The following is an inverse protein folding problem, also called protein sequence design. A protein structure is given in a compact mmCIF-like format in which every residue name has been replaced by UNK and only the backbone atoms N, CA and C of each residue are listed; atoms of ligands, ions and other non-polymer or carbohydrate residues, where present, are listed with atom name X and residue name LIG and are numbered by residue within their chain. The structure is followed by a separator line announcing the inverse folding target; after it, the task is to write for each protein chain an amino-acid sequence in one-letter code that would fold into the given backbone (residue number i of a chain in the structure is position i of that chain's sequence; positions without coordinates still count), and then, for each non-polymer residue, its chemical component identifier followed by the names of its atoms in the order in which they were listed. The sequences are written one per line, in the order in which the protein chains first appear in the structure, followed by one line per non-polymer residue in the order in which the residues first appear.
data_IF_816266103919
#
_entry.id   IF_816266103919
#
_cell.length_a   1.000
_cell.length_b   1.000
_cell.length_c   1.000
_cell.angle_alpha   90.00
_cell.angle_beta   90.00
_cell.angle_gamma   90.00
#
_symmetry.space_group_name_H-M   'P 1'
#
loop_
_entity.id
_entity.type
_entity.pdbx_description
1 polymer ?
#
# COMPACT_ATOMS: atom_id res chain seq x y z
N UNK A 1 -33.56 -14.22 -16.30
CA UNK A 1 -32.66 -14.56 -17.24
C UNK A 1 -31.91 -13.00 -17.48
N UNK A 2 -30.51 -12.55 -17.08
CA UNK A 2 -29.98 -11.64 -17.56
C UNK A 2 -29.49 -11.71 -18.87
N UNK A 3 -29.61 -10.81 -19.75
CA UNK A 3 -29.32 -11.14 -20.98
C UNK A 3 -27.96 -10.74 -21.08
N UNK A 4 -27.10 -11.35 -22.30
CA UNK A 4 -25.49 -11.21 -22.51
C UNK A 4 -25.06 -9.86 -22.60
N UNK A 5 -26.29 -9.07 -23.03
CA UNK A 5 -25.90 -7.34 -22.90
C UNK A 5 -25.64 -7.31 -21.29
N UNK A 6 -26.58 -7.48 -21.05
CA UNK A 6 -26.77 -6.91 -19.08
C UNK A 6 -25.37 -7.45 -18.16
N UNK A 7 -24.59 -8.80 -18.68
CA UNK A 7 -24.09 -9.18 -18.19
C UNK A 7 -22.77 -8.43 -18.95
N UNK A 8 -22.37 -8.43 -19.93
CA UNK A 8 -21.71 -7.37 -20.17
C UNK A 8 -21.36 -6.12 -19.46
N UNK A 9 -22.21 -5.46 -19.22
CA UNK A 9 -22.48 -4.15 -18.49
C UNK A 9 -22.39 -4.22 -17.00
N UNK A 10 -22.68 -5.21 -16.28
CA UNK A 10 -22.68 -5.54 -14.88
C UNK A 10 -20.43 -5.91 -14.88
N UNK A 11 -20.35 -6.78 -15.96
CA UNK A 11 -18.73 -6.92 -16.00
C UNK A 11 -17.81 -5.66 -16.11
N UNK A 12 -18.45 -4.86 -16.65
CA UNK A 12 -18.23 -3.55 -16.92
C UNK A 12 -18.10 -2.56 -16.15
N UNK A 13 -19.09 -2.42 -15.00
CA UNK A 13 -19.26 -1.99 -14.25
C UNK A 13 -18.03 -2.13 -12.98
N UNK A 14 -18.01 -3.78 -12.70
CA UNK A 14 -17.56 -4.20 -11.41
C UNK A 14 -16.06 -4.16 -11.88
N UNK A 15 -15.53 -3.92 -13.41
CA UNK A 15 -14.07 -3.78 -14.11
C UNK A 15 -13.47 -2.02 -13.65
N UNK A 16 -14.44 -1.36 -13.99
CA UNK A 16 -14.60 0.20 -13.20
C UNK A 16 -14.19 0.46 -11.94
N UNK A 17 -15.31 -0.48 -11.04
CA UNK A 17 -15.22 -0.22 -9.72
C UNK A 17 -13.85 -0.69 -9.07
N UNK A 18 -13.57 -2.04 -9.47
CA UNK A 18 -12.06 -2.61 -9.32
C UNK A 18 -10.72 -1.31 -9.79
N UNK A 19 -10.59 -0.94 -10.66
CA UNK A 19 -9.89 0.06 -11.34
C UNK A 19 -9.53 1.17 -10.57
N UNK A 20 -10.85 1.74 -10.67
CA UNK A 20 -11.42 3.23 -9.47
C UNK A 20 -11.17 3.34 -8.17
N UNK A 21 -11.68 2.02 -7.78
CA UNK A 21 -11.84 1.93 -6.13
C UNK A 21 -10.84 2.02 -5.59
N UNK A 22 -9.69 2.16 -5.83
CA UNK A 22 -7.78 2.44 -5.57
C UNK A 22 -7.71 2.03 -4.28
N UNK A 23 -8.45 0.32 -4.25
CA UNK A 23 -8.21 -0.59 -2.38
C UNK A 23 -7.37 -1.78 -3.03
N UNK A 24 -7.56 -2.05 -4.17
CA UNK A 24 -6.20 -2.78 -4.44
C UNK A 24 -5.25 -2.48 -5.04
N UNK A 25 -4.21 -3.50 -5.82
CA UNK A 25 -2.94 -3.41 -6.53
C UNK A 25 -3.74 -4.35 -7.83
N UNK A 26 -3.08 -3.67 -8.84
CA UNK A 26 -2.89 -4.36 -10.17
C UNK A 26 -3.09 -5.99 -10.29
N UNK A 27 -2.67 -6.81 -9.51
CA UNK A 27 -2.89 -8.00 -8.92
C UNK A 27 -3.81 -8.86 -8.78
N UNK A 28 -4.26 -7.74 -7.69
CA UNK A 28 -5.61 -8.05 -7.26
C UNK A 28 -6.80 -7.32 -7.91
N UNK A 29 -6.39 -6.65 -8.51
CA UNK A 29 -7.69 -6.67 -9.83
C UNK A 29 -8.05 -7.44 -10.86
N UNK A 30 -6.78 -8.00 -11.45
CA UNK A 30 -7.02 -8.89 -12.43
C UNK A 30 -7.44 -10.28 -11.65
N UNK A 31 -7.19 -10.18 -10.17
CA UNK A 31 -7.39 -11.61 -10.40
C UNK A 31 -8.70 -11.70 -9.85
N UNK A 32 -9.25 -11.03 -9.07
CA UNK A 32 -11.02 -11.02 -8.44
C UNK A 32 -11.94 -10.51 -9.88
N UNK A 33 -11.28 -9.87 -11.42
CA UNK A 33 -12.06 -9.60 -12.25
C UNK A 33 -12.05 -11.08 -13.09
N UNK A 34 -10.88 -11.89 -13.29
CA UNK A 34 -10.71 -13.42 -13.95
C UNK A 34 -11.42 -14.21 -13.02
N UNK A 35 -11.71 -14.36 -11.69
CA UNK A 35 -12.23 -15.64 -11.20
C UNK A 35 -13.89 -14.87 -11.18
N UNK A 36 -14.44 -13.66 -10.96
CA UNK A 36 -15.48 -13.06 -11.92
C UNK A 36 -16.04 -13.45 -13.02
N UNK A 37 -15.42 -13.06 -14.28
CA UNK A 37 -15.49 -13.53 -15.77
C UNK A 37 -15.27 -14.71 -15.46
N UNK A 38 -14.55 -15.81 -14.89
CA UNK A 38 -14.60 -17.34 -15.25
C UNK A 38 -16.21 -17.85 -14.69
N UNK A 39 -16.76 -17.28 -13.53
CA UNK A 39 -18.06 -17.29 -12.81
C UNK A 39 -18.87 -17.21 -13.78
N UNK A 40 -18.98 -16.03 -14.46
CA UNK A 40 -19.87 -15.62 -15.30
C UNK A 40 -20.20 -16.02 -16.76
N UNK A 41 -18.94 -15.82 -17.60
CA UNK A 41 -18.94 -16.09 -18.75
C UNK A 41 -18.52 -17.56 -19.56
N UNK A 42 -17.82 -18.48 -18.38
CA UNK A 42 -17.04 -19.52 -18.63
C UNK A 42 -16.21 -19.78 -20.00
N UNK A 43 -16.28 -18.36 -20.85
CA UNK A 43 -15.54 -18.80 -22.02
C UNK A 43 -13.79 -17.75 -21.51
N UNK A 44 -13.29 -18.98 -21.61
CA UNK A 44 -11.83 -18.44 -21.84
C UNK A 44 -11.11 -16.82 -22.33
N UNK A 45 -11.83 -17.26 -23.45
CA UNK A 45 -11.83 -16.07 -24.77
C UNK A 45 -12.38 -14.84 -24.47
N UNK A 46 -13.21 -14.56 -23.94
CA UNK A 46 -14.18 -13.74 -23.36
C UNK A 46 -13.50 -13.44 -21.78
N UNK A 47 -12.80 -14.21 -20.49
CA UNK A 47 -12.48 -13.89 -19.81
C UNK A 47 -10.91 -13.15 -20.24
N UNK A 48 -9.88 -13.43 -20.96
CA UNK A 48 -9.17 -12.88 -21.85
C UNK A 48 -9.34 -11.42 -22.21
N UNK A 49 -10.45 -11.19 -22.84
CA UNK A 49 -10.96 -9.89 -23.29
C UNK A 49 -11.17 -8.95 -21.80
N UNK A 50 -11.81 -9.42 -21.21
CA UNK A 50 -11.93 -8.37 -19.64
C UNK A 50 -10.93 -8.00 -19.55
N UNK A 51 -10.01 -8.98 -18.93
CA UNK A 51 -8.50 -8.71 -18.59
C UNK A 51 -7.53 -7.93 -19.15
N UNK A 52 -7.55 -8.04 -20.63
CA UNK A 52 -6.67 -7.50 -21.41
C UNK A 52 -7.52 -5.90 -21.52
N UNK A 53 -8.96 -5.20 -21.72
CA UNK A 53 -9.63 -4.26 -21.43
C UNK A 53 -9.07 -3.32 -19.70
N UNK A 54 -9.20 -4.71 -18.44
CA UNK A 54 -8.59 -4.38 -17.05
C UNK A 54 -7.43 -3.77 -17.25
N UNK A 55 -6.11 -4.76 -17.81
CA UNK A 55 -4.44 -3.97 -17.74
C UNK A 55 -4.82 -2.51 -18.67
N UNK A 56 -5.32 -2.11 -19.61
CA UNK A 56 -5.50 -0.84 -20.51
C UNK A 56 -6.45 0.21 -19.28
N UNK A 57 -7.36 0.09 -18.91
CA UNK A 57 -8.30 0.83 -18.21
C UNK A 57 -6.95 0.76 -16.65
N UNK A 58 -6.31 0.07 -16.01
CA UNK A 58 -5.45 0.64 -15.04
C UNK A 58 -4.28 1.23 -15.59
N UNK A 59 -3.96 1.38 -16.67
CA UNK A 59 -2.92 2.80 -16.94
C UNK A 59 -3.30 3.43 -17.10
N UNK A 60 -5.03 3.85 -18.09
CA UNK A 60 -5.17 5.30 -17.97
C UNK A 60 -5.67 5.70 -16.86
N UNK A 61 -6.17 5.30 -15.86
CA UNK A 61 -6.34 5.44 -14.32
C UNK A 61 -4.77 5.79 -14.12
N UNK A 62 -4.17 5.30 -13.91
CA UNK A 62 -2.03 5.33 -13.49
C UNK A 62 -2.27 6.37 -13.99
N UNK A 63 -2.73 7.40 -15.42
CA UNK A 63 -2.29 8.60 -15.95
C UNK A 63 -2.99 9.71 -15.15
N UNK A 64 -4.40 9.14 -15.41
CA UNK A 64 -5.23 9.80 -14.50
C UNK A 64 -5.13 10.68 -12.93
N UNK A 65 -4.80 9.47 -11.81
CA UNK A 65 -3.91 9.50 -11.03
C UNK A 65 -2.83 10.67 -10.65
N UNK A 66 -2.13 10.18 -11.67
CA UNK A 66 -1.26 11.22 -11.79
C UNK A 66 -1.29 13.24 -12.02
N UNK A 67 -2.26 12.99 -12.81
CA UNK A 67 -3.09 14.18 -12.96
C UNK A 67 -3.55 15.31 -11.82
N UNK A 68 -3.77 13.98 -10.74
CA UNK A 68 -4.45 14.90 -9.47
C UNK A 68 -3.53 15.85 -9.32
N UNK A 69 -3.20 17.03 -8.65
CA UNK A 69 -2.60 17.41 -8.11
C UNK A 69 -3.14 18.90 -6.80
N UNK A 70 -4.60 18.53 -6.95
CA UNK A 70 -5.19 18.97 -5.60
C UNK A 70 -5.49 17.53 -5.01
N UNK A 71 -5.94 18.10 -2.99
CA UNK A 71 -6.43 17.39 -2.41
C UNK A 71 -8.05 17.12 -2.80
N UNK A 72 -7.84 15.40 -2.85
CA UNK A 72 -9.03 15.49 -3.30
C UNK A 72 -10.11 15.10 -2.20
N UNK A 73 -11.49 14.56 -2.46
CA UNK A 73 -12.59 14.14 -1.64
C UNK A 73 -12.76 12.89 -0.47
N UNK A 74 -11.88 11.88 -1.79
CA UNK A 74 -11.28 10.36 -0.80
C UNK A 74 -9.84 11.02 -0.24
N UNK A 75 -9.17 11.71 0.05
CA UNK A 75 -7.97 12.33 0.53
C UNK A 75 -8.49 12.91 1.68
N UNK A 76 -9.88 13.54 1.56
CA UNK A 76 -9.93 14.09 2.95
C UNK A 76 -10.79 13.19 4.01
N UNK A 77 -11.60 11.99 2.99
CA UNK A 77 -11.93 11.07 3.82
C UNK A 77 -11.41 10.19 4.40
N UNK A 78 -10.24 9.88 4.11
CA UNK A 78 -8.52 9.36 4.52
C UNK A 78 -8.30 9.87 5.80
N UNK A 79 -8.42 11.28 5.72
CA UNK A 79 -7.97 12.26 7.02
C UNK A 79 -8.98 12.24 8.43
N UNK A 80 -10.40 12.40 7.67
CA UNK A 80 -11.89 12.12 8.97
C UNK A 80 -11.73 10.51 9.35
N UNK A 81 -11.11 9.82 8.70
CA UNK A 81 -11.41 8.66 8.96
C UNK A 81 -9.70 7.99 9.88
N UNK A 82 -9.04 8.77 10.03
CA UNK A 82 -7.59 8.83 10.65
C UNK A 82 -7.93 9.45 12.27
N UNK A 83 -8.73 10.60 11.94
CA UNK A 83 -9.24 11.34 13.00
C UNK A 83 -10.60 10.78 13.92
N UNK A 84 -11.25 9.92 13.29
CA UNK A 84 -12.31 8.89 14.16
C UNK A 84 -11.58 8.10 14.74
N UNK A 85 -10.60 7.21 14.18
CA UNK A 85 -9.79 6.20 15.16
C UNK A 85 -8.87 6.88 16.27
N UNK A 86 -8.40 8.38 16.10
CA UNK A 86 -7.72 8.31 16.88
C UNK A 86 -8.55 9.01 18.57
N UNK A 87 -9.56 9.18 18.04
CA UNK A 87 -10.91 9.45 18.86
C UNK A 87 -11.66 8.86 19.44
N UNK A 88 -10.81 7.27 19.03
CA UNK A 88 -11.71 6.47 19.64
C UNK A 88 -12.64 5.44 19.15
N UNK A 89 -12.89 5.99 17.45
CA UNK A 89 -14.07 5.49 16.55
C UNK A 89 -13.64 4.92 15.83
N UNK A 90 -13.43 3.18 15.81
CA UNK A 90 -12.55 2.54 14.68
C UNK A 90 -13.02 2.64 13.56
N UNK A 91 -12.62 3.43 12.38
CA UNK A 91 -13.03 3.65 10.82
C UNK A 91 -12.27 3.08 10.11
N UNK A 92 -12.82 1.66 9.29
CA UNK A 92 -12.17 1.19 8.21
C UNK A 92 -13.12 1.48 7.20
N UNK A 93 -12.15 1.75 6.04
CA UNK A 93 -11.88 1.92 4.21
C UNK A 93 -12.42 0.18 3.61
N UNK A 94 -13.31 0.29 3.20
CA UNK A 94 -13.32 -1.14 2.18
C UNK A 94 -13.20 -2.33 3.32
N UNK A 95 -13.91 -2.67 4.04
CA UNK A 95 -13.87 -3.32 4.87
C UNK A 95 -15.21 -4.14 4.28
N UNK A 96 -14.20 -5.62 4.33
CA UNK A 96 -14.72 -6.51 3.41
C UNK A 96 -15.81 -6.44 2.04
N UNK A 97 -16.62 -7.19 1.66
CA UNK A 97 -17.62 -6.47 0.43
C UNK A 97 -18.56 -6.33 0.39
N UNK A 98 -19.86 -7.15 1.88
CA UNK A 98 -20.53 -6.87 2.35
C UNK A 98 -20.57 -6.44 3.92
N UNK A 99 -22.04 -5.94 4.16
CA UNK A 99 -22.22 -5.18 5.85
C UNK A 99 -21.85 -6.46 6.57
N UNK A 100 -22.17 -7.35 6.60
CA UNK A 100 -21.75 -8.73 7.23
C UNK A 100 -20.55 -8.93 7.93
N UNK A 101 -19.76 -8.57 6.48
CA UNK A 101 -18.55 -8.99 6.64
C UNK A 101 -17.64 -8.18 7.15
N UNK A 102 -17.84 -6.41 6.88
CA UNK A 102 -16.96 -5.33 7.26
C UNK A 102 -17.45 -5.24 8.95
N UNK A 103 -19.02 -5.79 9.24
CA UNK A 103 -18.71 -5.70 10.80
C UNK A 103 -17.69 -6.98 11.42
N UNK A 104 -17.55 -7.82 10.78
CA UNK A 104 -16.28 -8.73 11.03
C UNK A 104 -14.89 -8.36 10.86
N UNK A 105 -14.69 -7.87 9.97
CA UNK A 105 -13.46 -6.81 9.88
C UNK A 105 -13.37 -6.20 11.25
N UNK A 106 -14.48 -5.31 11.57
CA UNK A 106 -13.93 -3.96 12.39
C UNK A 106 -13.97 -4.80 13.99
N UNK A 107 -14.61 -5.91 13.98
CA UNK A 107 -14.84 -6.44 15.57
C UNK A 107 -13.10 -6.98 15.62
N UNK A 108 -12.74 -7.61 14.37
CA UNK A 108 -11.33 -7.95 14.85
C UNK A 108 -10.09 -7.29 14.89
N UNK A 109 -10.52 -5.64 14.12
CA UNK A 109 -9.55 -5.20 14.37
C UNK A 109 -9.93 -4.17 15.52
N UNK A 110 -10.72 -4.47 16.01
CA UNK A 110 -10.98 -3.65 17.40
C UNK A 110 -10.32 -4.78 18.60
N UNK A 111 -10.34 -6.11 17.90
CA UNK A 111 -10.09 -7.07 19.12
C UNK A 111 -8.72 -6.94 19.22
N UNK A 112 -7.84 -6.75 18.20
CA UNK A 112 -6.15 -6.53 18.08
C UNK A 112 -5.40 -5.12 19.04
N UNK A 113 -6.53 -4.27 19.26
CA UNK A 113 -5.90 -3.11 19.74
C UNK A 113 -5.93 -3.14 21.18
N UNK A 114 -4.92 -2.43 21.94
CA UNK A 114 -5.01 -2.39 23.36
C UNK A 114 -5.81 -1.72 23.78
N UNK A 115 -6.12 -0.46 23.40
CA UNK A 115 -7.09 0.62 23.57
C UNK A 115 -8.29 -0.06 23.11
N UNK A 116 -9.63 0.27 24.32
CA UNK A 116 -11.13 -0.13 24.05
C UNK A 116 -11.61 1.21 23.32
N UNK A 117 -11.84 0.95 21.88
CA UNK A 117 -13.13 1.64 21.07
C UNK A 117 -13.93 1.75 21.41
N UNK A 118 -15.17 2.77 21.81
CA UNK A 118 -16.14 3.23 21.86
C UNK A 118 -17.37 3.16 20.63
N UNK A 119 -16.55 2.67 19.55
CA UNK A 119 -17.53 2.19 18.33
C UNK A 119 -16.94 1.96 17.30
N UNK A 120 -17.38 2.16 16.15
CA UNK A 120 -16.91 2.04 14.31
C UNK A 120 -17.73 2.87 13.72
N UNK A 121 -16.91 3.22 12.60
CA UNK A 121 -17.69 3.02 11.21
C UNK A 121 -16.85 2.78 10.13
N UNK A 122 -17.56 2.23 8.99
CA UNK A 122 -16.87 1.79 7.99
C UNK A 122 -17.91 1.74 6.29
N UNK A 123 -17.46 1.91 5.42
CA UNK A 123 -17.99 1.14 4.27
C UNK A 123 -17.39 -0.02 3.57
N UNK A 124 -17.65 -0.38 2.99
CA UNK A 124 -17.52 -1.86 2.63
C UNK A 124 -17.20 -1.70 0.65
N UNK A 125 -16.58 -2.90 0.21
CA UNK A 125 -16.83 -3.10 -1.46
C UNK A 125 -18.04 -2.58 -2.21
N UNK A 126 -18.85 -2.92 -1.95
CA UNK A 126 -20.18 -2.60 -2.40
C UNK A 126 -20.20 -1.39 -2.36
N UNK A 127 -20.35 -0.52 -1.49
CA UNK A 127 -20.00 0.89 -0.98
C UNK A 127 -19.17 1.45 -1.96
N UNK A 128 -18.35 1.15 -1.87
CA UNK A 128 -17.28 1.87 -2.90
C UNK A 128 -17.63 1.51 -4.56
N UNK A 129 -17.89 0.08 -5.32
CA UNK A 129 -18.77 0.33 -6.26
C UNK A 129 -19.44 1.50 -6.68
N UNK A 130 -21.01 1.51 -5.69
CA UNK A 130 -22.16 2.57 -5.56
C UNK A 130 -21.14 4.17 -5.53
N UNK A 131 -20.49 4.14 -5.02
CA UNK A 131 -19.34 5.30 -4.96
C UNK A 131 -18.85 5.89 -6.26
N UNK A 132 -17.66 4.59 -6.91
CA UNK A 132 -17.37 4.52 -8.05
C UNK A 132 -18.12 5.09 -9.24
N UNK A 133 -19.80 4.56 -8.84
CA UNK A 133 -20.58 5.07 -9.98
C UNK A 133 -21.33 6.00 -9.89
N UNK A 134 -20.88 6.62 -9.36
CA UNK A 134 -22.16 8.18 -8.79
C UNK A 134 -23.00 8.27 -8.05
N UNK A 135 -23.38 7.32 -7.06
CA UNK A 135 -24.91 6.84 -6.65
C UNK A 135 -24.57 6.88 -5.18
N UNK A 136 -22.79 7.99 -4.61
CA UNK A 136 -22.46 8.61 -3.33
C UNK A 136 -22.21 7.06 -2.81
N UNK A 137 -21.57 7.09 -1.19
CA UNK A 137 -20.90 6.28 -0.83
C UNK A 137 -21.56 6.48 0.35
N UNK A 138 -21.88 4.93 1.27
CA UNK A 138 -22.29 5.02 2.43
C UNK A 138 -21.75 4.21 3.55
N UNK A 139 -21.72 4.46 4.83
CA UNK A 139 -21.28 4.60 6.09
C UNK A 139 -21.99 3.36 6.61
N UNK A 140 -21.60 2.76 7.31
CA UNK A 140 -22.17 2.12 9.02
C UNK A 140 -21.76 2.28 9.73
N UNK A 141 -22.28 2.31 10.80
CA UNK A 141 -21.93 2.75 12.22
C UNK A 141 -22.39 2.01 13.30
N UNK A 142 -22.21 1.73 14.58
CA UNK A 142 -22.65 1.58 15.67
C UNK A 142 -21.18 1.64 17.35
N UNK A 143 -21.48 1.62 18.06
CA UNK A 143 -21.01 1.36 19.46
C UNK A 143 -20.63 -0.31 19.83
N UNK A 144 -19.56 0.01 20.07
CA UNK A 144 -19.09 -1.23 20.85
C UNK A 144 -19.83 -1.37 22.28
N UNK A 145 -20.63 -0.92 22.85
CA UNK A 145 -21.22 -1.15 24.33
C UNK A 145 -21.86 -2.33 23.91
N UNK A 146 -21.74 -2.93 25.42
CA UNK A 146 -22.48 -4.58 25.45
C UNK A 146 -23.65 -4.56 26.51
N UNK A 147 -23.98 -3.24 26.79
CA UNK A 147 -25.09 -2.81 27.72
C UNK A 147 -26.41 -2.51 26.51
N UNK A 148 -27.52 -3.33 26.33
CA UNK A 148 -28.63 -3.54 25.46
C UNK A 148 -29.31 -2.11 25.55
N UNK A 149 -29.53 -0.88 26.96
CA UNK A 149 -29.82 -0.31 26.99
C UNK A 149 -29.42 0.63 26.97
N UNK A 150 -28.10 1.01 27.05
CA UNK A 150 -27.09 2.18 26.49
C UNK A 150 -26.65 1.92 24.75
N UNK A 151 -26.93 1.09 24.17
CA UNK A 151 -26.77 0.37 22.99
C UNK A 151 -27.31 1.35 21.60
N UNK A 152 -28.20 1.63 21.55
CA UNK A 152 -28.85 2.57 20.48
C UNK A 152 -28.36 3.96 20.90
N UNK A 153 -28.65 4.55 22.09
CA UNK A 153 -28.28 6.06 22.58
C UNK A 153 -26.80 6.45 22.28
N UNK A 154 -25.46 4.95 22.52
CA UNK A 154 -24.30 5.56 22.30
C UNK A 154 -23.60 5.07 20.77
N UNK A 155 -24.23 4.48 19.99
CA UNK A 155 -24.66 4.08 18.43
C UNK A 155 -25.09 5.32 17.79
N UNK A 156 -25.88 6.32 17.91
CA UNK A 156 -26.77 7.55 17.85
C UNK A 156 -25.34 8.37 17.92
N UNK A 157 -24.77 8.52 18.84
CA UNK A 157 -23.55 9.77 19.29
C UNK A 157 -22.54 8.79 18.38
N UNK A 158 -22.07 7.89 18.26
CA UNK A 158 -20.93 7.67 17.08
C UNK A 158 -21.43 8.32 15.71
N UNK A 159 -22.46 8.24 15.76
CA UNK A 159 -23.41 8.48 14.10
C UNK A 159 -22.72 10.04 14.02
N UNK A 160 -23.29 10.95 15.22
CA UNK A 160 -23.48 12.09 15.10
C UNK A 160 -22.27 12.67 15.12
N UNK A 161 -21.14 11.62 16.06
CA UNK A 161 -19.54 12.55 15.96
C UNK A 161 -18.52 12.21 14.55
N UNK A 162 -19.22 10.88 14.01
CA UNK A 162 -19.09 10.67 12.30
C UNK A 162 -19.40 11.67 11.56
N UNK A 163 -20.31 12.66 11.45
CA UNK A 163 -20.99 12.91 10.48
C UNK A 163 -20.23 14.64 11.08
N UNK A 164 -20.39 14.95 12.18
CA UNK A 164 -19.30 16.05 12.77
C UNK A 164 -17.89 15.85 12.68
N UNK A 165 -17.27 14.77 12.11
CA UNK A 165 -15.90 14.76 11.99
C UNK A 165 -15.72 14.86 10.19
N UNK A 166 -16.89 14.26 9.50
CA UNK A 166 -16.69 14.49 8.15
C UNK A 166 -16.62 15.75 7.69
N UNK A 167 -18.32 16.59 8.26
CA UNK A 167 -17.84 18.13 7.89
C UNK A 167 -16.49 18.73 8.59
N UNK A 168 -16.02 19.00 9.63
CA UNK A 168 -14.55 19.34 9.86
C UNK A 168 -13.71 19.37 8.32
N UNK A 169 -13.80 18.13 7.89
CA UNK A 169 -13.27 17.63 6.57
C UNK A 169 -13.45 17.93 5.26
N UNK A 170 -14.47 19.38 5.65
CA UNK A 170 -15.33 19.62 4.39
C UNK A 170 -16.16 18.20 3.27
N UNK A 171 -16.74 17.14 4.14
CA UNK A 171 -17.26 16.10 3.54
C UNK A 171 -18.97 16.24 4.15
N UNK A 172 -19.77 16.31 3.42
CA UNK A 172 -21.27 16.84 3.28
C UNK A 172 -22.01 15.28 3.58
N UNK A 173 -22.87 15.08 4.49
CA UNK A 173 -23.39 13.86 4.80
C UNK A 173 -24.95 13.87 5.12
N UNK A 174 -25.61 13.17 4.38
CA UNK A 174 -27.01 13.01 4.90
C UNK A 174 -27.85 11.49 5.58
N UNK A 175 -28.09 11.75 6.70
CA UNK A 175 -28.54 11.01 7.70
C UNK A 175 -30.22 11.42 7.92
N UNK A 176 -30.89 10.52 8.35
CA UNK A 176 -32.24 11.03 8.74
C UNK A 176 -32.69 10.92 10.09
N UNK A 177 -31.30 10.25 11.17
CA UNK A 177 -31.37 9.70 12.80
C UNK A 177 -31.64 8.88 12.94
N UNK A 178 -32.06 8.02 12.56
CA UNK A 178 -32.56 6.31 12.52
C UNK A 178 -31.18 5.72 12.28
N UNK A 179 -31.38 4.65 13.70
CA UNK A 179 -30.16 2.97 13.84
C UNK A 179 -30.23 2.34 12.90
N UNK A 180 -31.74 2.37 11.77
CA UNK A 180 -31.16 1.52 10.33
C UNK A 180 -30.97 1.55 9.79
N UNK A 181 -30.57 3.47 9.65
CA UNK A 181 -30.42 3.93 8.35
C UNK A 181 -28.73 4.25 8.51
N UNK A 182 -28.02 4.05 7.01
CA UNK A 182 -26.64 4.30 6.87
C UNK A 182 -26.31 6.02 7.32
N UNK A 183 -25.41 6.43 7.36
CA UNK A 183 -25.04 7.85 6.58
C UNK A 183 -24.67 7.22 5.55
N UNK A 184 -25.09 9.03 4.47
CA UNK A 184 -24.79 8.83 3.02
C UNK A 184 -23.73 9.81 3.11
N UNK A 185 -22.83 9.57 2.19
CA UNK A 185 -22.19 11.17 1.78
C UNK A 185 -22.75 11.19 -0.12
N UNK A 186 -23.27 12.55 -0.46
CA UNK A 186 -23.64 12.43 -1.22
C UNK A 186 -22.64 12.12 -2.78
N UNK A 187 -23.29 12.18 -3.90
CA UNK A 187 -22.77 11.73 -5.30
C UNK A 187 -21.59 12.54 -5.14
N UNK A 188 -20.24 12.39 -5.13
CA UNK A 188 -18.92 13.20 -5.12
C UNK A 188 -17.81 12.37 -6.58
N UNK A 189 -17.28 13.12 -6.79
CA UNK A 189 -16.05 12.78 -7.54
C UNK A 189 -15.28 11.86 -6.70
N UNK A 190 -15.17 10.57 -7.44
CA UNK A 190 -14.09 9.43 -6.62
C UNK A 190 -12.45 9.44 -7.17
N UNK A 191 -12.01 9.92 -6.73
CA UNK A 191 -10.59 9.95 -6.34
C UNK A 191 -9.60 9.42 -5.93
N UNK A 192 -9.70 8.33 -5.57
CA UNK A 192 -9.17 7.25 -4.34
C UNK A 192 -7.44 7.05 -4.84
N UNK A 193 -7.20 7.80 -4.42
CA UNK A 193 -5.08 7.23 -4.74
C UNK A 193 -4.87 5.83 -4.29
N UNK A 194 -4.68 5.16 -5.64
CA UNK A 194 -4.04 3.83 -5.45
C UNK A 194 -3.03 3.67 -4.63
N UNK A 195 -2.17 4.59 -4.82
CA UNK A 195 -0.48 4.82 -4.29
C UNK A 195 -0.94 6.11 -3.61
N UNK A 196 -1.82 6.27 -2.67
CA UNK A 196 -1.52 7.05 -1.31
C UNK A 196 -1.10 6.31 0.13
N UNK A 197 0.15 5.86 -0.45
CA UNK A 197 1.56 4.93 -0.03
C UNK A 197 2.78 5.78 -0.39
N UNK A 198 2.63 6.39 -1.50
CA UNK A 198 3.69 6.72 -2.07
C UNK A 198 4.40 7.89 -1.74
N UNK A 199 3.06 8.72 -1.17
CA UNK A 199 3.00 9.90 -0.44
C UNK A 199 2.78 10.22 0.66
N UNK A 200 3.24 8.97 1.58
CA UNK A 200 2.42 9.10 2.97
C UNK A 200 3.76 8.09 4.01
N UNK A 201 4.84 8.65 3.41
CA UNK A 201 6.36 8.35 4.05
C UNK A 201 7.37 9.46 4.24
N UNK A 202 6.65 10.40 3.36
CA UNK A 202 7.28 11.70 3.97
C UNK A 202 6.29 11.73 5.43
N UNK A 203 7.20 11.58 6.55
CA UNK A 203 6.36 12.13 7.68
C UNK A 203 6.22 13.75 7.86
N UNK A 204 5.21 14.32 8.18
CA UNK A 204 4.86 15.66 8.12
C UNK A 204 6.72 16.51 8.69
N UNK A 205 6.67 17.13 8.35
CA UNK A 205 7.64 18.25 7.97
C UNK A 205 8.57 18.63 9.41
N UNK A 206 8.11 18.08 10.69
CA UNK A 206 8.28 18.69 11.53
C UNK A 206 8.14 16.97 12.12
N UNK A 207 8.39 15.85 11.93
CA UNK A 207 8.34 14.67 12.56
C UNK A 207 9.35 14.06 12.08
N UNK A 208 10.55 14.53 12.49
CA UNK A 208 11.85 13.72 11.99
C UNK A 208 12.15 12.12 12.60
N UNK A 209 12.21 11.84 11.57
CA UNK A 209 12.80 9.80 11.33
C UNK A 209 14.05 9.71 12.04
N UNK A 210 13.62 8.47 13.03
CA UNK A 210 14.54 7.98 14.38
C UNK A 210 16.12 8.20 13.10
N UNK A 211 16.42 8.10 11.98
CA UNK A 211 17.74 7.65 11.01
C UNK A 211 17.61 9.60 10.71
N UNK A 212 17.19 10.33 10.47
CA UNK A 212 17.51 12.16 10.60
C UNK A 212 18.22 12.75 12.04
N UNK A 213 17.26 11.81 13.34
CA UNK A 213 17.53 12.48 14.62
C UNK A 213 19.41 12.00 14.41
N UNK A 214 19.35 10.62 14.10
CA UNK A 214 20.83 9.90 14.96
C UNK A 214 21.49 11.26 13.71
N UNK A 215 21.30 11.03 12.53
CA UNK A 215 22.21 11.53 11.36
C UNK A 215 22.24 13.38 11.96
N UNK A 216 21.17 14.10 12.46
CA UNK A 216 21.48 15.10 12.81
C UNK A 216 22.60 15.45 13.56
N UNK A 217 22.05 14.71 14.93
CA UNK A 217 22.55 14.64 16.02
C UNK A 217 24.14 14.17 15.54
N UNK A 218 24.76 13.25 15.29
CA UNK A 218 26.07 13.29 14.52
C UNK A 218 26.56 14.45 13.65
N UNK A 219 25.93 14.62 12.79
CA UNK A 219 26.35 16.08 12.38
C UNK A 219 26.74 17.47 13.08
N UNK A 220 25.84 17.64 14.20
CA UNK A 220 25.81 18.64 15.36
C UNK A 220 27.39 18.57 16.55
N UNK A 221 27.44 16.76 17.35
CA UNK A 221 28.35 16.75 17.66
C UNK A 221 29.71 16.51 17.55
N UNK A 222 29.99 16.17 16.17
CA UNK A 222 31.28 15.74 15.47
C UNK A 222 31.78 16.65 14.59
N UNK A 223 30.71 17.72 14.49
CA UNK A 223 31.23 18.65 13.29
C UNK A 223 30.86 18.34 11.73
N UNK A 224 30.32 17.31 11.39
CA UNK A 224 30.16 16.58 9.92
C UNK A 224 29.68 17.71 9.00
N UNK A 225 30.13 17.67 7.84
CA UNK A 225 29.28 18.05 6.74
C UNK A 225 28.23 17.18 6.77
N UNK A 226 26.97 17.45 5.99
CA UNK A 226 25.84 16.83 5.57
C UNK A 226 26.38 15.50 4.32
N UNK A 227 27.21 15.91 3.81
CA UNK A 227 27.92 15.19 2.14
C UNK A 227 28.67 14.20 3.40
N UNK A 228 29.15 13.99 3.84
CA UNK A 228 30.11 13.23 4.81
C UNK A 228 29.20 12.18 5.79
N UNK A 229 28.02 13.27 6.01
CA UNK A 229 27.16 12.01 7.28
C UNK A 229 26.42 10.87 6.41
N UNK A 230 26.15 11.66 5.18
CA UNK A 230 25.33 10.57 4.30
C UNK A 230 26.09 9.36 3.76
N UNK A 231 27.30 10.12 3.67
CA UNK A 231 28.24 8.98 2.87
C UNK A 231 28.64 7.56 3.89
N UNK A 232 28.81 8.34 5.30
CA UNK A 232 28.79 7.53 6.24
C UNK A 232 27.35 6.62 6.45
N UNK A 233 26.67 6.55 6.30
CA UNK A 233 25.32 6.02 6.41
C UNK A 233 25.16 5.66 5.31
N UNK A 234 25.34 5.57 4.10
CA UNK A 234 25.83 5.02 2.97
C UNK A 234 26.69 3.72 3.36
N UNK A 235 27.45 3.75 3.57
CA UNK A 235 28.61 2.66 4.12
C UNK A 235 28.33 1.75 5.05
N UNK A 236 27.70 2.23 6.52
CA UNK A 236 27.15 1.24 7.06
C UNK A 236 26.04 0.74 6.68
N UNK A 237 24.91 1.58 6.34
CA UNK A 237 24.16 0.60 5.50
C UNK A 237 24.13 -0.57 4.39
N UNK A 238 24.89 -0.28 3.55
CA UNK A 238 26.13 -1.21 2.58
C UNK A 238 26.51 -2.38 3.98
N UNK A 239 27.16 -2.16 4.26
CA UNK A 239 28.30 -3.03 4.88
C UNK A 239 27.06 -4.29 5.77
N UNK A 240 25.91 -3.43 6.39
CA UNK A 240 24.81 -4.22 7.08
C UNK A 240 24.14 -5.17 5.94
N UNK A 241 24.02 -4.99 5.25
CA UNK A 241 23.09 -4.99 4.37
C UNK A 241 24.01 -6.37 3.44
N UNK A 242 25.35 -6.36 3.08
CA UNK A 242 25.97 -7.39 2.94
C UNK A 242 26.16 -8.50 3.59
N UNK A 243 26.48 -7.97 5.27
CA UNK A 243 26.52 -9.03 6.21
C UNK A 243 25.13 -10.28 5.81
N UNK A 244 23.84 -9.52 5.41
CA UNK A 244 22.50 -9.92 6.27
C UNK A 244 21.86 -10.69 4.97
N UNK A 245 22.22 -10.13 3.61
CA UNK A 245 22.04 -10.51 2.35
C UNK A 245 22.54 -11.30 1.38
N UNK A 246 23.93 -11.20 2.11
CA UNK A 246 25.20 -12.25 1.24
C UNK A 246 26.44 -11.44 0.72
N UNK A 247 27.63 -11.39 1.58
CA UNK A 247 28.70 -10.86 1.07
C UNK A 247 29.21 -10.78 -0.20
N UNK A 248 28.99 -11.58 -0.81
CA UNK A 248 29.65 -12.21 -2.10
C UNK A 248 28.59 -11.27 -3.29
N UNK A 249 27.42 -10.69 -2.78
CA UNK A 249 26.57 -9.68 -3.67
C UNK A 249 27.04 -8.33 -3.96
N UNK A 250 26.84 -8.20 -5.19
CA UNK A 250 27.08 -6.43 -5.75
C UNK A 250 26.05 -5.57 -5.38
N UNK A 251 25.62 -4.92 -3.61
CA UNK A 251 25.21 -4.09 -3.48
C UNK A 251 25.36 -2.63 -3.27
N UNK A 252 24.37 -1.91 -3.68
CA UNK A 252 25.10 -0.24 -3.56
C UNK A 252 24.23 0.13 -2.63
N UNK A 253 24.12 1.45 -1.87
CA UNK A 253 23.61 1.71 -0.99
C UNK A 253 23.73 3.82 -1.49
N UNK A 254 22.61 4.57 -1.86
CA UNK A 254 22.36 5.68 -2.14
C UNK A 254 21.22 6.65 -1.29
N UNK A 255 21.54 7.15 -0.65
CA UNK A 255 20.55 8.19 -0.45
C UNK A 255 19.49 9.02 -0.94
N UNK A 256 18.45 8.27 -0.80
CA UNK A 256 17.41 9.49 -1.90
C UNK A 256 16.62 10.95 -0.85
N UNK A 257 17.38 11.98 -1.26
CA UNK A 257 16.66 13.25 -0.59
C UNK A 257 15.36 13.45 -0.67
N UNK A 258 14.50 13.23 -1.49
CA UNK A 258 13.15 13.21 -1.56
C UNK A 258 12.45 12.17 -0.42
N UNK A 259 12.77 10.88 -0.33
CA UNK A 259 12.37 9.95 0.51
C UNK A 259 13.08 9.86 1.86
N UNK A 260 13.96 10.72 1.72
CA UNK A 260 14.82 10.78 3.01
C UNK A 260 15.51 9.50 3.46
N UNK A 261 15.78 8.49 2.78
CA UNK A 261 16.05 7.29 3.35
C UNK A 261 17.33 6.47 2.29
N UNK A 262 17.92 5.86 3.00
CA UNK A 262 18.84 4.98 1.80
C UNK A 262 18.55 4.02 1.40
N UNK A 263 18.46 3.85 0.13
CA UNK A 263 17.70 2.92 -0.45
C UNK A 263 19.32 2.03 -0.87
N UNK A 264 18.78 0.59 -0.89
CA UNK A 264 19.82 -0.62 -0.94
C UNK A 264 19.65 -0.98 -2.58
N UNK A 265 20.56 -1.76 -3.44
CA UNK A 265 20.61 -1.63 -4.77
C UNK A 265 21.21 -3.11 -5.28
N UNK A 266 20.55 -4.23 -5.47
CA UNK A 266 21.37 -5.29 -6.00
C UNK A 266 21.39 -5.25 -7.65
N UNK A 267 22.87 -5.08 -8.43
CA UNK A 267 22.65 -5.47 -10.03
C UNK A 267 23.28 -6.64 -10.22
N UNK A 268 22.58 -7.58 -10.76
CA UNK A 268 23.25 -8.73 -11.36
C UNK A 268 23.29 -8.30 -13.41
N UNK A 269 24.12 -9.00 -13.63
CA UNK A 269 24.53 -9.58 -15.22
C UNK A 269 23.66 -10.30 -15.85
N UNK A 270 23.61 -10.42 -16.57
CA UNK A 270 22.83 -11.14 -17.60
C UNK A 270 23.87 -12.00 -18.35
N UNK A 271 24.10 -13.40 -18.48
CA UNK A 271 25.24 -14.23 -19.09
C UNK A 271 24.38 -15.18 -19.75
N UNK A 272 25.50 -15.63 -20.90
CA UNK A 272 25.08 -17.26 -21.95
C UNK A 272 25.36 -18.01 -20.57
N UNK A 273 26.67 -18.08 -19.82
CA UNK A 273 26.63 -18.79 -19.17
C UNK A 273 27.51 -18.16 -17.88
N UNK A 274 27.31 -18.97 -16.72
CA UNK A 274 27.51 -18.34 -15.47
C UNK A 274 29.17 -18.48 -15.39
N UNK A 275 30.01 -17.91 -14.49
CA UNK A 275 31.31 -17.71 -14.08
C UNK A 275 31.19 -19.81 -13.17
N UNK A 276 32.87 -19.87 -13.81
CA UNK A 276 33.17 -20.88 -12.82
C UNK A 276 33.55 -20.21 -11.28
N UNK A 277 33.84 -19.07 -10.97
CA UNK A 277 33.92 -18.28 -9.62
C UNK A 277 32.37 -18.59 -8.90
N UNK A 278 31.93 -19.27 -8.17
CA UNK A 278 30.83 -18.83 -7.26
C UNK A 278 30.29 -17.58 -6.58
N UNK A 279 31.54 -16.98 -6.12
CA UNK A 279 31.34 -15.26 -5.80
C UNK A 279 31.33 -14.77 -7.20
N UNK A 280 31.41 -14.60 -8.34
CA UNK A 280 31.00 -13.70 -9.60
C UNK A 280 29.80 -14.00 -9.83
N UNK A 281 29.97 -15.87 -9.98
CA UNK A 281 28.33 -16.36 -10.66
C UNK A 281 26.78 -15.90 -9.65
N UNK A 282 27.23 -15.70 -8.63
CA UNK A 282 26.18 -14.65 -7.49
C UNK A 282 25.45 -13.48 -7.83
N UNK A 283 26.08 -13.09 -8.85
CA UNK A 283 25.75 -11.70 -9.48
C UNK A 283 25.15 -11.66 -11.00
N UNK A 284 25.33 -12.84 -10.96
CA UNK A 284 24.97 -13.27 -12.76
C UNK A 284 23.76 -14.26 -12.89
N UNK A 285 22.94 -14.29 -13.98
CA UNK A 285 21.59 -15.06 -13.90
C UNK A 285 21.67 -15.25 -15.76
N UNK A 286 21.35 -16.41 -15.75
CA UNK A 286 21.71 -17.21 -17.32
C UNK A 286 20.30 -16.48 -18.45
N UNK A 287 20.59 -16.07 -19.56
CA UNK A 287 19.85 -15.23 -20.60
C UNK A 287 18.43 -15.98 -20.84
N UNK A 288 18.84 -17.33 -20.43
CA UNK A 288 17.44 -17.92 -21.02
C UNK A 288 16.26 -18.03 -19.72
N UNK A 289 16.88 -17.77 -18.23
CA UNK A 289 16.03 -18.21 -17.30
C UNK A 289 15.55 -16.49 -17.41
N UNK A 290 15.53 -15.27 -17.63
CA UNK A 290 15.77 -13.91 -17.26
C UNK A 290 14.30 -13.81 -18.43
N UNK A 291 14.59 -14.73 -19.85
CA UNK A 291 13.69 -14.35 -20.84
C UNK A 291 12.62 -15.50 -20.82
N UNK A 292 12.76 -16.57 -20.30
CA UNK A 292 11.64 -16.92 -19.16
C UNK A 292 10.69 -16.21 -18.55
N UNK A 293 10.87 -15.80 -18.03
CA UNK A 293 10.39 -14.24 -16.82
C UNK A 293 9.78 -13.30 -18.34
N UNK A 294 9.70 -13.48 -19.53
CA UNK A 294 9.22 -12.35 -20.44
C UNK A 294 10.07 -11.23 -20.36
N UNK A 295 11.34 -11.04 -19.66
CA UNK A 295 11.90 -9.81 -19.97
C UNK A 295 12.81 -9.93 -21.16
N UNK A 296 12.73 -8.54 -21.87
CA UNK A 296 13.88 -8.55 -23.11
C UNK A 296 15.30 -8.17 -22.63
N UNK A 297 16.46 -8.68 -22.85
CA UNK A 297 16.98 -8.56 -22.55
C UNK A 297 18.32 -8.92 -23.28
N UNK A 298 19.51 -8.89 -23.57
CA UNK A 298 20.68 -9.10 -24.29
C UNK A 298 21.78 -9.45 -22.93
N UNK A 299 22.78 -10.89 -23.33
CA UNK A 299 24.37 -10.93 -22.41
C UNK A 299 24.81 -9.73 -22.25
N UNK A 300 24.95 -9.35 -21.55
CA UNK A 300 25.80 -8.08 -20.76
C UNK A 300 25.04 -7.16 -20.11
N UNK A 301 23.50 -7.18 -19.92
CA UNK A 301 22.56 -6.63 -19.47
C UNK A 301 22.68 -6.49 -18.29
N UNK A 302 22.55 -5.27 -17.49
CA UNK A 302 22.29 -5.32 -15.91
C UNK A 302 21.09 -4.99 -15.21
N UNK A 303 20.43 -5.98 -14.84
CA UNK A 303 19.50 -6.44 -13.97
C UNK A 303 19.54 -5.43 -12.59
N UNK A 304 19.05 -4.24 -12.57
CA UNK A 304 19.00 -3.59 -10.84
C UNK A 304 17.67 -3.22 -10.67
N UNK A 305 17.59 -3.91 -9.33
CA UNK A 305 16.77 -4.50 -8.23
C UNK A 305 17.00 -3.85 -6.67
N UNK A 306 16.22 -3.22 -6.39
CA UNK A 306 15.69 -2.29 -5.38
C UNK A 306 15.58 -3.57 -4.04
N UNK A 307 16.31 -3.42 -3.29
CA UNK A 307 16.63 -4.39 -1.70
C UNK A 307 15.62 -3.83 -0.81
N UNK A 308 14.50 -4.25 -0.72
CA UNK A 308 13.34 -3.88 0.60
C UNK A 308 14.16 -4.62 1.90
N UNK A 309 14.73 -3.56 2.89
CA UNK A 309 15.44 -4.13 3.94
C UNK A 309 14.79 -3.56 5.07
N UNK A 310 13.80 -2.76 4.99
CA UNK A 310 13.18 -2.17 6.17
C UNK A 310 11.45 -2.97 6.47
N UNK A 311 11.31 -2.71 7.71
CA UNK A 311 9.84 -3.68 8.00
C UNK A 311 8.82 -3.16 7.32
N UNK A 312 8.53 -1.94 6.83
CA UNK A 312 7.49 -0.72 6.23
C UNK A 312 7.21 -1.19 4.94
N UNK A 313 8.38 -1.96 4.15
CA UNK A 313 8.78 -2.21 2.99
C UNK A 313 7.99 -3.77 2.95
N UNK A 314 7.55 -4.10 3.95
CA UNK A 314 6.89 -5.58 4.00
C UNK A 314 6.23 -5.89 2.62
N UNK A 315 5.05 -5.13 2.23
CA UNK A 315 4.32 -5.52 1.28
C UNK A 315 5.19 -5.80 -0.41
N UNK A 316 6.13 -4.49 -0.54
CA UNK A 316 6.90 -4.63 -1.41
C UNK A 316 7.80 -5.29 -1.49
N UNK A 317 8.07 -6.39 -1.05
CA UNK A 317 9.57 -6.83 -0.44
C UNK A 317 8.70 -8.47 -0.91
N UNK A 318 7.65 -8.66 -0.65
CA UNK A 318 6.51 -9.88 -0.45
C UNK A 318 6.46 -10.07 -1.80
N UNK A 319 6.23 -9.12 -2.67
CA UNK A 319 5.92 -9.10 -4.13
C UNK A 319 6.68 -9.24 -4.56
N UNK A 320 7.69 -8.53 -4.60
CA UNK A 320 9.14 -8.40 -5.23
C UNK A 320 9.90 -10.43 -5.30
N UNK A 321 9.68 -11.09 -3.81
CA UNK A 321 9.88 -12.10 -3.67
C UNK A 321 9.59 -13.02 -4.04
N UNK A 322 8.21 -12.76 -4.74
CA UNK A 322 7.19 -13.52 -5.10
C UNK A 322 7.24 -13.32 -7.17
N UNK A 323 7.95 -11.99 -7.73
CA UNK A 323 8.07 -12.21 -8.82
C UNK A 323 9.41 -12.31 -9.51
N UNK A 324 10.30 -11.66 -8.54
CA UNK A 324 11.85 -12.05 -8.86
C UNK A 324 12.81 -12.39 -7.98
N UNK A 325 11.96 -13.29 -6.93
CA UNK A 325 12.94 -14.30 -6.05
C UNK A 325 13.47 -14.93 -6.33
N UNK A 326 13.25 -15.81 -7.68
CA UNK A 326 14.27 -16.55 -8.66
C UNK A 326 14.88 -16.21 -9.34
N UNK A 327 14.92 -15.27 -9.80
CA UNK A 327 15.87 -14.01 -10.60
C UNK A 327 17.15 -13.54 -9.38
N UNK A 328 16.86 -13.54 -7.99
CA UNK A 328 17.25 -12.27 -7.10
C UNK A 328 18.60 -13.75 -6.40
N UNK A 329 17.68 -14.62 -6.58
CA UNK A 329 18.04 -15.85 -5.61
C UNK A 329 18.28 -15.04 -3.93
N UNK A 330 17.25 -14.43 -3.90
CA UNK A 330 17.38 -13.59 -2.50
C UNK A 330 15.72 -13.40 -2.41
N UNK A 331 15.43 -13.90 -0.86
CA UNK A 331 14.06 -13.82 -0.28
C UNK A 331 13.97 -12.70 0.62
N UNK A 332 13.83 -11.28 0.90
CA UNK A 332 13.81 -10.51 1.59
C UNK A 332 12.43 -10.32 2.72
N UNK A 333 11.41 -10.31 2.18
CA UNK A 333 10.22 -10.29 3.15
C UNK A 333 10.76 -11.37 3.86
N UNK A 334 10.05 -10.30 5.91
CA UNK A 334 10.38 -11.40 6.90
C UNK A 334 11.91 -11.22 7.24
N UNK A 335 12.61 -10.85 6.32
CA UNK A 335 14.42 -10.33 6.59
C UNK A 335 15.08 -9.23 6.44
N UNK A 336 14.26 -8.32 7.75
CA UNK A 336 14.02 -7.09 7.55
C UNK A 336 15.63 -6.60 8.73
N UNK A 337 16.24 -5.41 8.12
CA UNK A 337 17.20 -4.64 9.20
C UNK A 337 16.82 -4.28 10.00
N UNK A 338 17.01 -4.14 11.34
CA UNK A 338 16.50 -3.15 12.43
C UNK A 338 17.76 -2.80 13.34
N UNK A 339 17.60 -1.46 13.74
CA UNK A 339 18.91 -0.63 14.11
C UNK A 339 18.14 0.07 15.62
N UNK A 340 18.80 -0.14 16.60
CA UNK A 340 18.42 0.72 17.36
C UNK A 340 19.37 2.07 16.95
N UNK A 341 18.54 3.36 18.18
CA UNK A 341 19.62 4.42 17.89
C UNK A 341 21.13 4.43 17.88
N UNK A 342 21.29 3.77 19.50
CA UNK A 342 22.93 3.82 19.42
C UNK A 342 23.62 2.74 18.34
N UNK A 343 22.86 1.94 17.87
CA UNK A 343 23.82 0.84 16.81
C UNK A 343 23.98 1.82 15.29
N UNK A 344 22.77 3.05 15.08
CA UNK A 344 23.07 3.54 14.04
C UNK A 344 24.03 5.10 14.60
N UNK A 345 24.31 5.41 15.48
CA UNK A 345 25.21 6.07 15.81
C UNK A 345 26.79 5.50 15.84
N UNK A 346 27.09 4.56 16.50
CA UNK A 346 27.68 3.40 16.27
C UNK A 346 28.67 3.00 14.97
N UNK A 347 27.85 3.16 14.18
CA UNK A 347 27.72 2.81 12.76
C UNK A 347 28.59 3.46 11.81
N UNK A 348 27.58 5.03 12.05
CA UNK A 348 27.87 6.62 11.28
C UNK A 348 29.43 6.48 11.49
N UNK A 349 29.77 6.31 12.78
CA UNK A 349 31.16 6.73 13.55
C UNK A 349 32.53 5.85 12.88
N UNK A 350 31.66 4.89 12.84
CA UNK A 350 32.73 3.82 12.01
C UNK A 350 33.11 3.70 10.77
N UNK A 351 32.50 4.51 10.08
CA UNK A 351 32.32 4.82 8.43
C UNK A 351 32.46 6.14 8.28
N UNK A 352 32.77 7.28 9.25
CA UNK A 352 33.39 8.59 9.08
C UNK A 352 34.61 8.85 8.37
#
# INVERSE_FOLDING_TARGET
MATDEDLRAYLHEQLEAAVVGGYQNEKQVLTSLEELARHELGDDAEVERLLALARRRLEEHRVEESSWTEPTVNDALDRAFQELTRNGILALQNAGYTLSDGWGEVKAAAAKRSERMRGATFFHGQDVERGVLGAGLMLAFGAFEDDPALHDEASLAIAREVRETLARHGIETEWNGRLETRIQIPPFEWRKRRQSLRARHTPPADTESLLERVLRNVMQEEGLSQEEAIAALEAFILEEALKHYGEERRLEAHYDPEKRLVEVFQALTVVERLDDDPAVAANQRLLEQVRQLGMDVEPGDELVFQIFYRPEDAPESKAQDYQYGEILDLKTFGRFLRWSSRALREGLLAHR
#
